data_IF_399393983276
#
_entry.id   IF_399393983276
#
_cell.length_a   1.000
_cell.length_b   1.000
_cell.length_c   1.000
_cell.angle_alpha   90.00
_cell.angle_beta   90.00
_cell.angle_gamma   90.00
#
_symmetry.space_group_name_H-M   'P 1'
#
loop_
_entity.id
_entity.type
_entity.pdbx_description
1 polymer ?
#
# COMPACT_ATOMS: atom_id res chain seq x y z
N UNK A 1 -35.73 9.73 -3.64
CA UNK A 1 -35.00 9.76 -4.70
C UNK A 1 -34.27 11.05 -4.00
N UNK A 2 -32.92 11.27 -4.19
CA UNK A 2 -32.14 11.96 -3.80
C UNK A 2 -31.92 12.93 -5.59
N UNK A 3 -32.48 14.26 -5.27
CA UNK A 3 -31.91 15.55 -5.77
C UNK A 3 -30.73 16.21 -6.08
N UNK A 4 -29.37 16.52 -6.70
CA UNK A 4 -29.15 17.72 -6.67
C UNK A 4 -29.20 18.69 -7.98
N UNK A 5 -28.96 20.06 -7.30
CA UNK A 5 -28.71 20.83 -7.30
C UNK A 5 -27.39 22.04 -7.86
N UNK A 6 -27.49 22.82 -8.16
CA UNK A 6 -26.22 23.48 -8.71
C UNK A 6 -26.86 25.01 -9.82
N UNK A 7 -26.07 25.94 -9.16
CA UNK A 7 -26.10 27.54 -9.86
C UNK A 7 -25.54 27.37 -11.10
N UNK A 8 -26.65 27.44 -12.27
CA UNK A 8 -26.43 27.72 -13.39
C UNK A 8 -25.43 28.64 -13.75
N UNK A 9 -24.93 29.84 -13.52
CA UNK A 9 -24.03 31.23 -13.23
C UNK A 9 -22.52 30.02 -13.24
N UNK A 10 -22.77 29.66 -11.63
CA UNK A 10 -21.52 28.51 -11.41
C UNK A 10 -21.08 27.96 -12.47
N UNK A 11 -22.18 26.70 -13.22
CA UNK A 11 -22.06 25.47 -14.11
C UNK A 11 -21.25 26.36 -14.86
N UNK A 12 -21.76 27.17 -15.47
CA UNK A 12 -21.42 28.29 -16.90
C UNK A 12 -19.70 28.39 -17.15
N UNK A 13 -18.89 28.75 -15.69
CA UNK A 13 -17.77 28.99 -15.45
C UNK A 13 -17.07 27.84 -14.91
N UNK A 14 -17.36 26.89 -14.71
CA UNK A 14 -16.19 25.80 -13.88
C UNK A 14 -16.96 24.39 -14.61
N UNK A 15 -17.96 24.04 -15.43
CA UNK A 15 -18.60 23.26 -16.01
C UNK A 15 -19.60 22.64 -14.56
N UNK A 16 -20.76 21.75 -15.63
CA UNK A 16 -22.20 21.29 -14.62
C UNK A 16 -21.45 20.34 -13.31
N UNK A 17 -20.28 19.34 -13.81
CA UNK A 17 -20.01 18.60 -12.27
C UNK A 17 -19.08 19.32 -11.62
N UNK A 18 -18.61 20.09 -11.79
CA UNK A 18 -17.87 21.33 -10.82
C UNK A 18 -18.65 21.63 -9.91
N UNK A 19 -19.79 22.47 -10.32
CA UNK A 19 -21.23 22.69 -9.85
C UNK A 19 -21.60 22.05 -8.61
N UNK A 20 -22.25 21.05 -9.39
CA UNK A 20 -23.24 20.01 -8.51
C UNK A 20 -22.04 20.12 -7.19
N UNK A 21 -21.17 19.32 -7.66
CA UNK A 21 -19.75 18.98 -6.41
C UNK A 21 -19.76 20.41 -5.85
N UNK A 22 -19.67 21.48 -6.18
CA UNK A 22 -19.73 22.69 -4.99
C UNK A 22 -20.57 22.80 -3.93
N UNK A 23 -21.92 22.43 -4.91
CA UNK A 23 -23.30 22.79 -3.71
C UNK A 23 -23.17 21.72 -2.81
N UNK A 24 -22.84 20.94 -3.22
CA UNK A 24 -22.45 19.71 -2.15
C UNK A 24 -21.73 20.03 -1.05
N UNK A 25 -20.78 20.27 -1.46
CA UNK A 25 -19.89 20.60 -0.62
C UNK A 25 -19.73 21.60 0.28
N UNK A 26 -20.53 23.00 -0.38
CA UNK A 26 -21.01 24.02 0.46
C UNK A 26 -22.01 23.54 1.83
N UNK A 27 -22.86 22.96 1.11
CA UNK A 27 -24.26 22.49 1.51
C UNK A 27 -23.79 21.80 3.56
N UNK A 28 -22.56 21.31 3.33
CA UNK A 28 -22.12 20.18 4.09
C UNK A 28 -21.15 21.41 5.37
N UNK A 29 -20.66 22.11 4.95
CA UNK A 29 -19.76 23.57 5.14
C UNK A 29 -20.31 23.93 5.94
N UNK A 30 -21.80 24.57 5.36
CA UNK A 30 -22.84 25.35 6.47
C UNK A 30 -23.78 24.51 7.55
N UNK A 31 -23.90 23.26 7.44
CA UNK A 31 -24.58 22.59 8.15
C UNK A 31 -23.35 22.28 9.27
N UNK A 32 -22.06 22.09 8.71
CA UNK A 32 -20.90 21.84 10.29
C UNK A 32 -20.96 23.41 10.91
N UNK A 33 -21.02 24.33 10.09
CA UNK A 33 -21.13 25.68 10.27
C UNK A 33 -21.87 26.05 11.75
N UNK A 34 -23.47 25.23 11.18
CA UNK A 34 -24.94 25.88 12.17
C UNK A 34 -24.61 24.73 13.36
N UNK A 35 -24.03 23.47 13.44
CA UNK A 35 -23.72 22.90 14.55
C UNK A 35 -22.14 22.64 14.73
N UNK A 36 -21.50 23.73 14.64
CA UNK A 36 -19.96 24.22 15.57
C UNK A 36 -18.95 23.06 15.23
N UNK A 37 -19.44 22.57 14.18
CA UNK A 37 -18.28 21.15 14.30
C UNK A 37 -17.41 21.25 13.01
N UNK A 38 -16.08 20.83 12.90
CA UNK A 38 -15.11 20.68 12.29
C UNK A 38 -14.81 22.05 12.22
N UNK A 39 -14.87 22.93 13.22
CA UNK A 39 -14.09 24.53 12.79
C UNK A 39 -12.56 24.17 13.01
N UNK A 40 -11.82 24.57 11.99
CA UNK A 40 -10.18 24.76 12.00
C UNK A 40 -9.50 25.77 11.49
N UNK A 41 -8.58 26.14 12.01
CA UNK A 41 -7.50 27.08 10.92
C UNK A 41 -8.42 28.43 10.38
N UNK A 42 -9.69 28.82 11.46
CA UNK A 42 -10.53 29.87 11.50
C UNK A 42 -11.60 29.29 10.56
N UNK A 43 -12.01 28.18 10.21
CA UNK A 43 -12.52 28.02 9.02
C UNK A 43 -13.85 26.83 9.13
N UNK A 44 -15.04 26.74 8.91
CA UNK A 44 -15.91 25.01 8.88
C UNK A 44 -15.04 24.29 7.36
N UNK A 45 -14.83 22.82 7.73
CA UNK A 45 -14.35 22.14 7.01
C UNK A 45 -15.63 20.88 6.61
N UNK A 46 -15.49 20.28 5.46
CA UNK A 46 -15.87 18.94 5.24
C UNK A 46 -14.94 18.38 4.91
N UNK A 47 -15.51 16.60 4.97
CA UNK A 47 -14.05 15.36 4.82
C UNK A 47 -15.07 14.51 3.73
N UNK A 48 -14.17 14.45 2.79
CA UNK A 48 -14.57 13.68 1.81
C UNK A 48 -13.81 12.62 0.58
N UNK A 49 -13.96 11.27 0.51
CA UNK A 49 -12.93 10.57 -0.86
C UNK A 49 -13.67 10.91 -1.68
N UNK A 50 -13.01 10.42 -2.99
CA UNK A 50 -13.24 10.46 -4.31
C UNK A 50 -14.17 9.27 -4.66
N UNK A 51 -14.34 8.25 -3.81
CA UNK A 51 -15.02 7.22 -3.42
C UNK A 51 -16.53 7.58 -3.10
N UNK A 52 -16.04 7.99 -1.59
CA UNK A 52 -17.75 8.15 -0.96
C UNK A 52 -18.41 9.51 -2.36
N UNK A 53 -17.57 10.20 -2.76
CA UNK A 53 -18.35 10.95 -4.23
C UNK A 53 -18.73 10.14 -5.22
N UNK A 54 -17.98 8.97 -6.10
CA UNK A 54 -18.73 8.70 -6.74
C UNK A 54 -19.66 7.29 -6.33
N UNK A 55 -19.98 7.49 -5.23
CA UNK A 55 -21.64 6.60 -4.33
C UNK A 55 -22.36 7.47 -4.13
N UNK A 56 -21.94 9.32 -4.47
CA UNK A 56 -23.08 10.18 -3.99
C UNK A 56 -23.40 10.73 -5.35
N UNK A 57 -22.49 10.37 -6.56
CA UNK A 57 -22.54 11.02 -7.75
C UNK A 57 -22.23 10.10 -8.97
N UNK A 58 -23.51 9.13 -8.89
CA UNK A 58 -22.79 7.74 -9.99
C UNK A 58 -22.82 8.00 -11.31
N UNK A 59 -23.49 9.25 -11.51
CA UNK A 59 -23.63 9.51 -12.95
C UNK A 59 -22.16 10.57 -13.52
N UNK A 60 -21.28 10.39 -12.58
CA UNK A 60 -20.15 11.12 -12.27
C UNK A 60 -18.86 10.30 -12.46
N UNK A 61 -17.79 9.88 -13.24
CA UNK A 61 -16.58 9.31 -13.50
C UNK A 61 -15.59 9.42 -12.47
N UNK A 62 -14.65 8.83 -11.50
CA UNK A 62 -13.90 8.88 -10.65
C UNK A 62 -13.15 10.52 -11.18
N UNK A 63 -12.80 10.31 -13.01
CA UNK A 63 -11.91 11.24 -13.66
C UNK A 63 -12.40 12.32 -13.17
N UNK A 64 -13.75 12.67 -13.61
CA UNK A 64 -14.70 13.44 -13.90
C UNK A 64 -14.60 14.34 -12.12
N UNK A 65 -14.75 13.34 -11.52
CA UNK A 65 -14.87 14.04 -9.98
C UNK A 65 -13.76 14.38 -9.63
N UNK A 66 -12.22 14.34 -9.86
CA UNK A 66 -11.14 14.93 -9.79
C UNK A 66 -10.62 16.11 -10.61
N UNK A 67 -11.21 16.16 -11.75
CA UNK A 67 -11.26 17.19 -12.77
C UNK A 67 -12.17 18.67 -12.23
N UNK A 68 -13.27 17.95 -11.65
CA UNK A 68 -14.40 19.39 -11.16
C UNK A 68 -13.36 19.48 -9.90
N UNK A 69 -13.13 18.62 -8.85
CA UNK A 69 -12.51 19.20 -7.77
C UNK A 69 -10.69 19.64 -7.63
N UNK A 70 -9.95 19.81 -8.64
CA UNK A 70 -9.09 20.57 -9.07
C UNK A 70 -9.59 21.61 -9.69
N UNK A 71 -10.77 21.94 -10.53
CA UNK A 71 -11.25 23.04 -11.08
C UNK A 71 -11.43 24.44 -10.33
N UNK A 72 -12.41 23.68 -9.30
CA UNK A 72 -12.75 24.05 -7.83
C UNK A 72 -11.76 24.79 -7.25
N UNK A 73 -10.75 24.36 -7.10
CA UNK A 73 -9.29 25.00 -6.20
C UNK A 73 -8.59 25.59 -6.92
N UNK A 74 -8.40 25.62 -7.92
CA UNK A 74 -7.91 26.25 -9.28
C UNK A 74 -8.66 27.91 -9.21
N UNK A 75 -9.98 27.69 -9.57
CA UNK A 75 -11.01 28.73 -9.79
C UNK A 75 -11.08 29.56 -7.95
N UNK A 76 -10.23 29.12 -7.06
CA UNK A 76 -10.45 29.72 -5.32
C UNK A 76 -11.53 29.49 -5.01
N UNK A 77 -12.31 28.96 -5.41
CA UNK A 77 -14.36 28.53 -4.91
C UNK A 77 -13.87 27.76 -3.58
N UNK A 78 -13.09 26.48 -3.62
CA UNK A 78 -12.69 25.94 -2.47
C UNK A 78 -10.99 25.81 -1.86
N UNK A 79 -10.59 25.58 -1.11
CA UNK A 79 -9.20 24.86 -0.28
C UNK A 79 -9.11 23.65 0.11
N UNK A 80 -8.19 23.08 -0.37
CA UNK A 80 -8.13 21.37 0.13
C UNK A 80 -7.25 21.77 1.35
N UNK A 81 -7.13 20.58 2.16
CA UNK A 81 -6.31 20.56 3.35
C UNK A 81 -6.27 19.00 3.58
N UNK A 82 -5.02 18.75 4.64
CA UNK A 82 -5.26 17.18 5.38
C UNK A 82 -5.34 17.52 6.02
N UNK A 83 -6.12 17.46 7.41
CA UNK A 83 -6.52 17.73 8.79
C UNK A 83 -6.60 16.64 9.54
N UNK A 84 -6.41 15.02 8.91
CA UNK A 84 -5.99 13.85 9.39
C UNK A 84 -5.43 13.87 10.58
N UNK A 85 -5.70 13.12 12.12
CA UNK A 85 -4.94 12.67 13.02
C UNK A 85 -4.16 11.55 12.46
N UNK A 86 -3.83 10.37 11.30
CA UNK A 86 -3.39 9.54 10.76
C UNK A 86 -2.82 10.09 9.58
N UNK A 87 -1.88 9.85 9.17
CA UNK A 87 -1.13 10.15 7.78
C UNK A 87 -1.22 8.87 6.85
N UNK A 88 -2.12 7.65 7.31
CA UNK A 88 -2.36 6.68 6.37
C UNK A 88 -4.54 6.97 5.91
N UNK A 89 -4.57 7.91 7.15
CA UNK A 89 -6.37 8.71 6.33
C UNK A 89 -6.02 9.58 4.91
N UNK A 90 -6.41 9.78 3.77
CA UNK A 90 -6.17 9.85 2.80
C UNK A 90 -7.63 11.10 2.40
N UNK A 91 -8.46 11.21 3.22
CA UNK A 91 -9.72 11.96 3.37
C UNK A 91 -9.08 13.06 3.04
N UNK A 92 -9.34 13.57 1.81
CA UNK A 92 -9.11 15.31 1.71
C UNK A 92 -10.50 16.48 2.73
N UNK A 93 -10.06 16.91 3.11
CA UNK A 93 -10.55 18.09 3.61
C UNK A 93 -10.74 19.34 2.74
N UNK A 94 -12.57 19.94 2.66
CA UNK A 94 -12.43 20.79 1.61
C UNK A 94 -13.33 22.25 2.96
N UNK A 95 -12.92 23.26 2.15
CA UNK A 95 -13.36 24.37 3.18
C UNK A 95 -13.97 25.28 1.77
N UNK A 96 -14.37 26.52 2.20
CA UNK A 96 -15.09 27.66 0.94
C UNK A 96 -13.68 28.28 0.96
N UNK A 97 -13.15 28.57 -0.14
CA UNK A 97 -11.91 29.88 -0.31
C UNK A 97 -12.68 31.10 -0.69
N UNK A 98 -11.15 31.70 -0.46
CA UNK A 98 -11.60 33.30 -0.53
C UNK A 98 -11.60 33.48 -1.43
N UNK A 99 -12.75 33.32 -2.77
CA UNK A 99 -13.20 33.68 -3.79
C UNK A 99 -14.26 34.98 -3.25
N UNK A 100 -14.02 35.67 -2.73
CA UNK A 100 -14.67 37.07 -3.21
C UNK A 100 -15.03 36.93 -4.43
N UNK A 101 -17.02 36.74 -4.54
CA UNK A 101 -17.43 36.77 -5.65
C UNK A 101 -17.67 37.95 -6.29
N UNK A 102 -16.74 38.52 -7.03
CA UNK A 102 -17.15 39.75 -7.90
C UNK A 102 -18.01 39.65 -8.62
N UNK A 103 -19.06 39.86 -8.17
CA UNK A 103 -19.69 40.74 -9.67
C UNK A 103 -19.35 41.75 -10.63
N UNK A 104 -19.10 41.09 -11.71
CA UNK A 104 -18.28 41.55 -13.05
C UNK A 104 -16.66 41.34 -12.74
N UNK A 105 -16.33 40.77 -14.02
CA UNK A 105 -14.73 41.09 -14.83
C UNK A 105 -14.20 39.62 -14.56
N UNK A 106 -14.82 38.35 -15.86
CA UNK A 106 -14.01 37.64 -16.50
C UNK A 106 -13.16 37.96 -17.58
N UNK A 107 -11.80 38.73 -17.64
CA UNK A 107 -11.35 38.78 -18.56
C UNK A 107 -11.47 37.47 -19.84
N UNK A 108 -11.57 37.66 -21.13
CA UNK A 108 -11.89 36.81 -21.73
C UNK A 108 -10.27 36.75 -22.27
N UNK A 109 -10.09 35.31 -22.39
CA UNK A 109 -9.16 35.26 -24.00
C UNK A 109 -10.07 35.30 -25.34
N UNK A 110 -10.24 36.39 -26.20
CA UNK A 110 -10.85 36.80 -27.38
C UNK A 110 -11.55 35.39 -28.06
N UNK A 111 -12.33 35.73 -28.48
CA UNK A 111 -13.14 34.59 -29.25
C UNK A 111 -12.26 34.68 -30.95
N UNK A 112 -12.50 33.53 -31.55
CA UNK A 112 -12.64 33.66 -32.85
C UNK A 112 -13.73 31.97 -33.61
N UNK A 113 -14.98 32.50 -33.36
CA UNK A 113 -16.31 32.52 -34.24
C UNK A 113 -16.12 30.88 -35.25
N UNK A 114 -17.81 30.83 -35.44
CA UNK A 114 -18.00 29.77 -36.26
C UNK A 114 -17.70 29.20 -37.61
N UNK A 115 -17.53 28.55 -37.74
CA UNK A 115 -17.58 27.83 -39.46
C UNK A 115 -17.86 26.42 -39.27
N UNK A 116 -19.37 26.07 -39.94
CA UNK A 116 -19.76 24.81 -41.12
C UNK A 116 -18.64 23.49 -41.05
N UNK A 117 -19.18 22.86 -40.65
CA UNK A 117 -18.47 21.26 -40.56
C UNK A 117 -17.79 20.99 -42.20
N UNK A 118 -17.06 20.61 -42.39
CA UNK A 118 -17.24 19.16 -43.98
C UNK A 118 -16.75 17.82 -43.12
N UNK A 119 -17.16 16.60 -43.74
CA UNK A 119 -16.56 15.35 -43.73
C UNK A 119 -15.32 15.78 -44.28
N UNK A 120 -14.48 14.60 -44.00
CA UNK A 120 -13.50 13.89 -44.02
C UNK A 120 -11.97 14.25 -45.37
N UNK A 121 -11.05 14.28 -44.05
CA UNK A 121 -10.23 13.60 -45.34
C UNK A 121 -8.72 13.74 -44.42
N UNK A 122 -8.30 12.59 -44.13
CA UNK A 122 -6.82 11.96 -43.41
C UNK A 122 -5.81 13.32 -43.91
N UNK A 123 -4.80 13.13 -42.75
CA UNK A 123 -3.25 13.60 -43.13
C UNK A 123 -3.04 14.61 -41.94
N UNK A 124 -1.65 14.91 -41.37
CA UNK A 124 -0.81 13.83 -41.14
C UNK A 124 -0.21 14.80 -39.69
N UNK A 125 -0.02 13.77 -38.81
CA UNK A 125 0.66 14.05 -37.58
C UNK A 125 1.72 14.50 -37.54
N UNK A 126 1.85 15.91 -37.04
CA UNK A 126 3.19 16.59 -36.90
C UNK A 126 3.66 16.60 -35.25
N UNK A 127 3.86 15.53 -35.26
CA UNK A 127 4.39 15.42 -33.70
C UNK A 127 5.71 15.81 -33.44
N UNK A 128 6.10 17.02 -33.06
CA UNK A 128 7.39 17.55 -32.21
C UNK A 128 7.65 16.65 -30.92
N UNK A 129 8.16 15.67 -30.66
CA UNK A 129 8.70 15.32 -29.17
C UNK A 129 9.42 15.79 -28.42
N UNK A 130 8.82 17.06 -27.97
CA UNK A 130 9.20 17.65 -26.31
C UNK A 130 9.24 16.89 -25.43
N UNK A 131 10.75 16.13 -25.12
CA UNK A 131 11.45 15.51 -24.00
C UNK A 131 10.88 14.23 -23.74
N UNK A 132 11.77 13.13 -24.03
CA UNK A 132 11.09 11.82 -23.65
C UNK A 132 11.38 11.80 -22.41
N UNK A 133 10.50 10.92 -21.38
CA UNK A 133 10.01 11.25 -20.23
C UNK A 133 11.43 9.97 -19.34
N UNK A 134 12.11 10.14 -18.55
CA UNK A 134 13.33 9.85 -18.52
C UNK A 134 13.57 8.48 -18.64
N UNK A 135 14.22 7.54 -19.25
CA UNK A 135 14.57 6.12 -19.36
C UNK A 135 14.23 5.85 -18.25
N UNK A 136 13.71 4.08 -18.23
CA UNK A 136 12.87 3.38 -16.70
C UNK A 136 14.51 3.16 -16.15
N UNK A 137 15.35 3.58 -16.10
CA UNK A 137 17.10 3.65 -15.48
C UNK A 137 16.84 4.44 -14.12
N UNK A 138 16.32 5.25 -14.49
CA UNK A 138 16.65 6.67 -13.65
C UNK A 138 16.01 7.21 -12.09
N UNK A 139 14.66 5.86 -11.97
CA UNK A 139 14.04 5.77 -11.14
C UNK A 139 14.36 4.92 -10.05
N UNK A 140 15.61 4.35 -10.33
CA UNK A 140 16.14 3.90 -8.94
C UNK A 140 16.35 4.53 -7.94
N UNK A 141 15.40 5.32 -7.09
CA UNK A 141 15.62 5.99 -5.91
C UNK A 141 16.23 4.77 -4.94
N UNK A 142 17.69 4.36 -4.70
CA UNK A 142 18.70 3.98 -4.10
C UNK A 142 17.61 2.34 -4.05
N UNK A 143 18.14 1.59 -4.98
CA UNK A 143 18.44 -0.24 -4.72
C UNK A 143 18.60 -0.20 -3.49
N UNK A 144 17.73 -0.77 -2.40
CA UNK A 144 17.98 -1.49 -1.25
C UNK A 144 17.80 -2.68 -1.59
N UNK A 145 19.28 -3.82 -1.11
CA UNK A 145 19.42 -4.97 -2.13
C UNK A 145 19.26 -6.20 -0.72
N UNK A 146 18.37 -5.51 0.34
CA UNK A 146 17.99 -6.23 1.39
C UNK A 146 16.18 -6.09 1.13
N UNK A 147 15.65 -5.16 0.98
CA UNK A 147 14.36 -4.88 0.59
C UNK A 147 13.98 -5.65 -0.76
N UNK A 148 14.93 -5.59 -1.66
CA UNK A 148 14.45 -6.18 -3.04
C UNK A 148 14.05 -7.50 -3.17
N UNK A 149 14.84 -8.31 -2.46
CA UNK A 149 14.62 -9.93 -2.07
C UNK A 149 12.83 -9.83 -1.16
N UNK A 150 12.94 -9.24 -0.18
CA UNK A 150 11.51 -8.62 0.20
C UNK A 150 10.56 -8.80 -0.88
N UNK A 151 10.50 -7.32 -1.60
CA UNK A 151 9.78 -7.07 -2.57
C UNK A 151 9.42 -8.54 -3.82
N UNK A 152 10.42 -9.01 -4.12
CA UNK A 152 10.04 -9.91 -5.45
C UNK A 152 9.97 -11.29 -4.85
N UNK A 153 9.58 -11.43 -3.35
CA UNK A 153 8.97 -12.53 -3.17
C UNK A 153 7.30 -12.09 -3.14
N UNK A 154 6.88 -10.82 -3.13
CA UNK A 154 5.55 -10.35 -2.59
C UNK A 154 4.48 -10.63 -4.19
N UNK A 155 3.55 -11.20 -4.62
CA UNK A 155 2.84 -11.66 -5.97
C UNK A 155 2.84 -9.64 -6.83
N UNK A 156 3.52 -10.19 -7.94
CA UNK A 156 3.98 -9.34 -8.48
C UNK A 156 2.82 -8.54 -9.02
N UNK A 157 1.29 -8.89 -9.63
CA UNK A 157 0.37 -7.72 -9.62
C UNK A 157 -0.18 -6.91 -8.40
N UNK A 158 0.52 -7.20 -7.45
CA UNK A 158 0.07 -6.60 -6.35
C UNK A 158 0.93 -5.92 -5.62
N UNK A 159 1.96 -5.83 -5.91
CA UNK A 159 3.41 -4.79 -6.03
C UNK A 159 2.77 -2.98 -6.13
N UNK A 160 2.42 -2.28 -5.07
CA UNK A 160 2.31 -1.24 -5.10
C UNK A 160 2.93 -0.11 -3.76
N UNK A 161 3.45 0.97 -4.92
CA UNK A 161 4.06 1.50 -3.71
C UNK A 161 5.37 1.49 -2.67
N UNK A 162 6.40 1.00 -3.71
CA UNK A 162 7.76 0.54 -3.25
C UNK A 162 8.26 1.37 -1.94
N UNK A 163 8.73 2.40 -1.99
CA UNK A 163 8.97 3.50 -1.01
C UNK A 163 8.19 3.31 0.49
N UNK A 164 6.50 3.01 0.10
CA UNK A 164 5.88 3.60 1.55
C UNK A 164 6.37 1.38 2.02
N UNK A 165 6.03 0.49 0.94
CA UNK A 165 6.62 -0.79 1.57
C UNK A 165 7.81 -1.00 2.33
N UNK A 166 8.91 -0.46 1.70
CA UNK A 166 10.14 -0.15 2.18
C UNK A 166 10.12 0.30 3.60
N UNK A 167 10.08 1.42 3.43
CA UNK A 167 9.87 2.20 4.94
C UNK A 167 9.12 1.41 6.08
N UNK A 168 7.55 0.89 5.71
CA UNK A 168 7.28 0.08 6.66
C UNK A 168 8.02 -1.08 6.99
N UNK A 169 8.79 -1.84 6.08
CA UNK A 169 9.08 -3.02 6.16
C UNK A 169 10.69 -2.42 7.36
N UNK A 170 11.39 -1.78 6.99
CA UNK A 170 12.41 -0.98 7.52
C UNK A 170 12.70 -0.97 9.46
N UNK A 171 11.16 0.24 8.78
CA UNK A 171 10.78 0.23 10.31
C UNK A 171 10.57 -0.68 11.13
N UNK A 172 9.63 -2.06 10.86
CA UNK A 172 9.58 -2.89 11.68
C UNK A 172 10.91 -3.81 11.84
N UNK A 173 11.53 -3.99 10.94
CA UNK A 173 12.95 -4.49 11.48
C UNK A 173 14.20 -3.74 12.44
N UNK A 174 13.73 -1.77 12.54
CA UNK A 174 14.38 -1.38 13.26
C UNK A 174 13.94 -1.12 14.68
N UNK A 175 12.48 -1.39 14.56
CA UNK A 175 11.78 -1.88 16.24
C UNK A 175 12.05 -3.40 16.30
N UNK A 176 12.82 -4.36 15.66
CA UNK A 176 13.13 -5.97 16.23
C UNK A 176 11.83 -6.80 15.98
N UNK A 177 11.17 -6.18 15.85
CA UNK A 177 9.89 -7.04 15.53
C UNK A 177 9.75 -8.58 14.65
N UNK A 178 10.83 -8.29 13.59
CA UNK A 178 10.89 -8.74 12.05
C UNK A 178 12.50 -8.71 11.97
N UNK A 179 12.92 -10.35 11.30
CA UNK A 179 13.96 -9.91 10.88
C UNK A 179 13.83 -10.15 9.04
N UNK A 180 15.13 -9.48 8.36
CA UNK A 180 14.70 -9.37 6.52
C UNK A 180 14.26 -10.71 6.29
N UNK A 181 14.54 -11.71 6.75
CA UNK A 181 14.88 -12.87 6.24
C UNK A 181 13.55 -14.03 6.95
N UNK A 182 12.72 -13.19 7.79
CA UNK A 182 11.14 -13.60 8.10
C UNK A 182 10.19 -12.85 7.48
N UNK A 183 10.53 -11.69 7.02
CA UNK A 183 9.66 -11.10 6.19
C UNK A 183 9.81 -11.35 5.06
N UNK A 184 11.10 -11.71 4.26
CA UNK A 184 11.07 -12.36 3.00
C UNK A 184 10.22 -14.15 2.94
N UNK A 185 10.15 -14.97 4.27
CA UNK A 185 9.43 -16.09 4.00
C UNK A 185 8.12 -15.46 4.18
N UNK A 186 7.65 -14.58 5.22
CA UNK A 186 6.30 -14.50 5.17
C UNK A 186 5.74 -13.73 3.88
N UNK A 187 6.33 -13.05 3.21
CA UNK A 187 5.70 -12.60 2.03
C UNK A 187 5.83 -14.04 0.69
N UNK A 188 6.62 -14.98 0.87
CA UNK A 188 6.74 -16.06 -0.07
C UNK A 188 5.35 -17.21 0.33
N UNK A 189 5.52 -17.35 1.76
CA UNK A 189 4.30 -17.61 2.19
C UNK A 189 2.77 -16.73 1.90
N UNK A 190 2.49 -15.73 1.40
CA UNK A 190 1.50 -14.46 1.30
C UNK A 190 1.33 -15.43 -0.01
N UNK A 191 2.24 -15.44 -0.69
CA UNK A 191 1.96 -15.25 -2.58
C UNK A 191 1.46 -16.68 -2.46
N UNK A 192 1.92 -18.24 -1.96
CA UNK A 192 1.45 -19.16 -1.93
C UNK A 192 0.11 -19.27 -1.71
N UNK A 193 -0.33 -18.73 -0.33
CA UNK A 193 -1.26 -19.03 -0.25
C UNK A 193 -2.24 -17.87 -1.22
N UNK A 194 -2.09 -16.97 -1.37
CA UNK A 194 -2.85 -16.02 -2.30
C UNK A 194 -2.73 -16.28 -4.13
N UNK A 195 -2.10 -17.51 -4.42
CA UNK A 195 -1.84 -17.94 -5.72
C UNK A 195 -3.28 -18.23 -6.31
N UNK A 196 -4.15 -18.65 -5.68
CA UNK A 196 -5.57 -19.79 -6.82
C UNK A 196 -6.73 -18.10 -6.26
N UNK A 197 -6.52 -17.04 -5.66
CA UNK A 197 -7.43 -15.73 -5.01
C UNK A 197 -8.08 -14.89 -6.17
N UNK A 198 -8.64 -14.10 -6.03
CA UNK A 198 -9.23 -13.10 -6.97
C UNK A 198 -8.50 -11.80 -6.32
N UNK A 199 -8.10 -10.89 -7.64
CA UNK A 199 -7.34 -10.05 -7.40
C UNK A 199 -8.05 -8.74 -5.95
N UNK A 200 -9.36 -8.89 -5.68
CA UNK A 200 -9.55 -7.90 -4.98
C UNK A 200 -9.45 -8.65 -3.97
N UNK A 201 -8.92 -10.25 -3.57
CA UNK A 201 -8.99 -10.60 -1.96
C UNK A 201 -7.39 -10.33 -1.24
N UNK A 202 -6.16 -9.87 -2.75
CA UNK A 202 -5.34 -10.13 -2.34
C UNK A 202 -4.87 -8.75 -2.47
N UNK A 203 -3.89 -8.61 -0.71
CA UNK A 203 -3.69 -7.23 -0.15
C UNK A 203 -2.17 -6.56 -1.35
N UNK A 204 -2.71 -5.20 -1.38
CA UNK A 204 -1.59 -4.73 -2.09
C UNK A 204 -0.48 -4.60 -0.96
N UNK A 205 0.96 -4.79 -1.94
CA UNK A 205 1.97 -4.90 -0.86
C UNK A 205 1.98 -3.67 0.56
N UNK A 206 1.64 -2.50 -0.38
CA UNK A 206 1.71 -1.22 0.87
C UNK A 206 0.89 -1.53 2.28
N UNK A 207 -0.43 -1.96 2.14
CA UNK A 207 -1.50 -2.24 2.89
C UNK A 207 -0.89 -3.58 3.59
N UNK A 208 -0.17 -4.47 3.12
CA UNK A 208 0.31 -5.79 3.82
C UNK A 208 1.64 -5.62 4.77
N UNK A 209 2.82 -4.45 4.41
CA UNK A 209 3.69 -4.11 5.21
C UNK A 209 3.04 -3.21 5.93
N UNK A 210 2.11 -2.22 5.52
CA UNK A 210 2.36 -0.88 6.56
C UNK A 210 1.03 -1.53 7.76
N UNK A 211 0.07 -2.51 6.87
CA UNK A 211 -1.08 -2.99 8.53
C UNK A 211 -0.22 -4.23 9.05
N UNK A 212 0.80 -4.47 9.09
CA UNK A 212 1.51 -5.70 9.87
C UNK A 212 0.54 -6.90 9.90
N UNK A 213 0.08 -7.22 8.14
CA UNK A 213 -0.75 -8.81 7.65
C UNK A 213 0.25 -10.24 7.60
N UNK A 214 1.91 -9.30 7.51
CA UNK A 214 2.94 -10.47 7.71
C UNK A 214 2.87 -11.37 9.26
N UNK A 215 2.77 -10.40 10.18
CA UNK A 215 3.10 -10.97 11.58
C UNK A 215 2.23 -12.29 11.63
N UNK A 216 1.19 -12.23 11.31
CA UNK A 216 0.74 -13.80 11.38
C UNK A 216 1.98 -14.99 10.88
N UNK A 217 2.33 -14.53 9.61
CA UNK A 217 2.83 -15.17 9.01
C UNK A 217 4.43 -15.52 9.50
N UNK A 218 4.52 -14.72 10.40
CA UNK A 218 6.35 -14.65 11.37
C UNK A 218 5.86 -15.65 12.22
N UNK A 219 5.10 -15.06 12.92
CA UNK A 219 4.40 -16.33 13.92
C UNK A 219 4.44 -17.63 13.82
N UNK A 220 4.06 -17.90 12.82
CA UNK A 220 3.50 -19.30 12.05
C UNK A 220 4.54 -19.67 11.82
N UNK A 221 5.62 -19.41 11.35
CA UNK A 221 6.61 -19.63 11.20
C UNK A 221 7.71 -19.99 12.53
N UNK A 222 7.62 -19.09 13.58
CA UNK A 222 8.25 -19.12 14.45
C UNK A 222 7.60 -20.60 15.29
N UNK A 223 6.67 -20.79 15.69
CA UNK A 223 5.79 -21.73 15.66
C UNK A 223 6.31 -23.02 15.44
N UNK A 224 6.55 -23.05 13.86
CA UNK A 224 6.36 -24.56 13.34
C UNK A 224 7.83 -24.51 13.65
N UNK A 225 8.94 -23.54 13.47
CA UNK A 225 10.43 -23.50 13.48
C UNK A 225 10.63 -23.96 15.22
N UNK A 226 10.22 -23.39 15.71
CA UNK A 226 10.67 -24.04 17.59
C UNK A 226 9.66 -25.86 17.45
N UNK A 227 8.61 -25.95 17.18
CA UNK A 227 8.64 -27.39 16.88
C UNK A 227 9.28 -27.90 16.13
N UNK A 228 10.02 -28.07 15.02
CA UNK A 228 11.04 -28.51 14.46
C UNK A 228 12.12 -28.70 14.99
N UNK A 229 12.71 -27.52 15.43
CA UNK A 229 13.37 -28.16 16.79
C UNK A 229 13.57 -29.06 17.91
N UNK A 230 12.34 -28.22 18.41
CA UNK A 230 12.02 -29.17 19.21
C UNK A 230 12.46 -31.17 19.16
N UNK A 231 11.16 -31.01 17.75
CA UNK A 231 11.11 -32.70 17.39
C UNK A 231 13.02 -33.37 17.01
N UNK A 232 13.56 -32.54 16.28
CA UNK A 232 15.58 -32.51 15.90
C UNK A 232 15.78 -32.89 17.26
N UNK A 233 15.67 -32.18 18.01
CA UNK A 233 16.55 -32.01 19.75
C UNK A 233 15.85 -33.33 20.52
N UNK A 234 14.73 -33.85 20.19
CA UNK A 234 14.30 -34.87 20.68
C UNK A 234 14.80 -36.30 20.21
N UNK A 235 14.67 -36.30 19.02
CA UNK A 235 15.44 -37.47 18.15
C UNK A 235 17.07 -37.50 18.14
N UNK A 236 17.83 -36.67 18.78
CA UNK A 236 19.26 -36.45 18.79
C UNK A 236 19.48 -36.55 20.45
N UNK A 237 18.32 -36.55 21.24
CA UNK A 237 18.08 -37.32 22.46
C UNK A 237 18.21 -38.65 22.51
N UNK A 238 17.43 -39.39 22.00
CA UNK A 238 16.95 -40.76 21.42
C UNK A 238 18.02 -41.41 20.79
N UNK A 239 19.02 -40.44 19.70
CA UNK A 239 20.00 -41.42 19.36
C UNK A 239 21.15 -41.26 20.55
N UNK A 240 21.35 -40.00 21.27
CA UNK A 240 22.25 -40.12 22.94
C UNK A 240 21.84 -41.66 23.68
N UNK A 241 20.68 -41.77 23.84
CA UNK A 241 20.15 -43.02 24.32
C UNK A 241 21.09 -44.40 23.57
N UNK A 242 21.10 -44.27 22.40
CA UNK A 242 21.23 -45.88 21.98
C UNK A 242 22.61 -45.37 22.38
N UNK A 243 23.32 -44.51 22.18
CA UNK A 243 25.39 -44.42 22.33
C UNK A 243 25.51 -44.59 23.96
N UNK A 244 24.85 -44.28 24.64
CA UNK A 244 24.97 -44.50 26.26
C UNK A 244 25.09 -45.77 26.79
N UNK A 245 23.59 -46.62 26.04
CA UNK A 245 23.24 -47.95 26.73
C UNK A 245 24.01 -48.84 25.77
N UNK A 246 25.14 -48.29 24.49
CA UNK A 246 25.99 -48.85 23.71
C UNK A 246 24.69 -49.67 22.50
N UNK A 247 23.61 -49.60 22.27
CA UNK A 247 22.71 -50.28 21.48
C UNK A 247 23.66 -50.73 19.96
N UNK A 248 23.20 -51.92 19.38
CA UNK A 248 22.88 -52.28 18.36
C UNK A 248 22.84 -51.47 17.04
N UNK A 249 21.81 -50.25 17.34
CA UNK A 249 20.83 -49.34 16.45
C UNK A 249 22.07 -47.88 16.38
N UNK A 250 23.52 -47.84 17.06
CA UNK A 250 24.37 -46.78 16.96
C UNK A 250 25.13 -47.24 15.35
N UNK A 251 25.11 -48.42 14.89
CA UNK A 251 25.15 -48.26 13.49
C UNK A 251 24.72 -47.67 12.34
N UNK A 252 23.77 -47.15 13.21
CA UNK A 252 22.32 -46.27 12.19
C UNK A 252 22.73 -44.76 11.95
N UNK A 253 23.43 -44.36 13.22
CA UNK A 253 24.25 -43.13 13.63
C UNK A 253 24.77 -42.49 12.34
N UNK A 254 24.32 -40.78 11.88
CA UNK A 254 25.24 -40.63 10.81
C UNK A 254 26.59 -39.93 11.27
N UNK A 255 27.98 -39.38 11.07
CA UNK A 255 28.88 -38.75 11.36
C UNK A 255 28.08 -37.38 11.66
N UNK A 256 27.22 -36.62 11.15
CA UNK A 256 26.71 -35.69 11.52
C UNK A 256 25.64 -35.20 12.43
N UNK A 257 25.21 -36.15 13.01
CA UNK A 257 24.03 -36.85 13.78
C UNK A 257 25.27 -36.91 15.09
N UNK A 258 26.30 -37.40 15.20
CA UNK A 258 27.30 -38.05 15.70
C UNK A 258 27.65 -36.38 16.72
N UNK A 259 28.32 -35.30 15.52
CA UNK A 259 28.38 -34.35 15.89
C UNK A 259 27.74 -33.55 16.21
N UNK A 260 26.22 -33.29 15.97
CA UNK A 260 25.08 -32.95 16.38
C UNK A 260 24.66 -32.62 17.40
N UNK A 261 24.90 -34.42 18.07
CA UNK A 261 24.47 -34.83 19.61
C UNK A 261 26.04 -34.25 20.12
N UNK A 262 27.17 -34.30 20.03
CA UNK A 262 28.28 -33.75 20.74
C UNK A 262 28.09 -32.65 20.96
N UNK A 263 27.94 -31.45 20.00
CA UNK A 263 27.62 -30.19 20.09
C UNK A 263 26.51 -29.66 21.04
N UNK A 264 25.56 -30.18 21.11
CA UNK A 264 24.67 -30.47 22.17
C UNK A 264 24.33 -30.76 23.16
N UNK A 265 25.95 -31.06 23.67
CA UNK A 265 26.45 -31.74 25.11
C UNK A 265 25.55 -33.15 25.56
N UNK A 266 25.03 -33.58 24.51
CA UNK A 266 24.20 -34.88 25.02
C UNK A 266 25.28 -36.14 24.72
N UNK A 267 25.83 -36.18 24.26
CA UNK A 267 27.27 -37.32 24.31
C UNK A 267 28.64 -36.48 24.75
N UNK A 268 29.75 -37.25 25.06
CA UNK A 268 31.15 -37.15 24.47
C UNK A 268 31.77 -37.73 23.43
N UNK A 269 32.74 -37.41 22.55
CA UNK A 269 33.43 -37.96 22.19
C UNK A 269 33.93 -39.41 22.08
N UNK A 270 34.57 -39.18 23.58
CA UNK A 270 34.63 -40.68 24.01
C UNK A 270 33.40 -41.95 24.28
N UNK A 271 32.49 -41.37 24.01
CA UNK A 271 31.31 -42.49 24.53
C UNK A 271 30.72 -42.84 23.12
N UNK A 272 30.80 -41.76 22.14
CA UNK A 272 30.70 -41.66 20.65
C UNK A 272 31.87 -43.22 20.47
N UNK A 273 32.54 -43.17 20.51
CA UNK A 273 33.94 -44.26 20.21
C UNK A 273 33.67 -44.87 20.27
N UNK A 274 33.24 -45.34 21.73
CA UNK A 274 33.34 -46.25 22.32
C UNK A 274 32.05 -46.98 21.62
N UNK A 275 31.32 -46.18 21.44
CA UNK A 275 29.90 -46.83 20.82
C UNK A 275 29.62 -47.51 19.23
N UNK A 276 31.16 -47.14 18.89
CA UNK A 276 31.69 -47.08 17.25
C UNK A 276 31.02 -46.60 16.09
N UNK A 277 30.65 -45.20 16.89
CA UNK A 277 30.32 -44.08 16.02
C UNK A 277 31.62 -43.68 15.77
N UNK A 278 32.42 -43.14 13.98
CA UNK A 278 32.78 -42.05 13.95
C UNK A 278 32.43 -40.72 13.57
N UNK A 279 33.22 -39.85 14.15
CA UNK A 279 32.75 -38.55 13.94
C UNK A 279 34.11 -37.74 13.89
#
# INVERSE_FOLDING_TARGET
MKVHCFDPKLANQVGMAAAVIFYHISFWIDHNAKNEQNFRDGRYWTYNSVKAFSLQFPYLTPKQIRTALDKLVTSRLIIKAEHNADRSDRTTWYALGDAICPEGQADLPGEANEGVAPQGSSKENRYKPDKEPPSRAEAREEADPNFDKVWHAYPADRRRNWAASRDAARAAIDRGEVSLEELQSAAEAYATESSGYTRSKVSYSDNWFGGRRWQRYVDRHRVDRAGAAAKSQAALAGFAEWVISRSELCRNISRSQGIAMQEAGLVTFGQLRAAGVNI
#
